data_IF_100068114360
#
_entry.id   IF_100068114360
#
_cell.length_a   1.000
_cell.length_b   1.000
_cell.length_c   1.000
_cell.angle_alpha   90.00
_cell.angle_beta   90.00
_cell.angle_gamma   90.00
#
_symmetry.space_group_name_H-M   'P 1'
#
loop_
_entity.id
_entity.type
_entity.pdbx_description
1 polymer ?
#
# COMPACT_ATOMS: atom_id res chain seq x y z
N UNK A 1 33.44 -6.70 -14.51
CA UNK A 1 32.20 -6.36 -14.60
C UNK A 1 31.99 -5.81 -15.47
N UNK A 2 31.30 -6.35 -16.66
CA UNK A 2 30.91 -5.45 -17.75
C UNK A 2 29.45 -4.98 -17.38
N UNK A 3 28.93 -5.22 -16.63
CA UNK A 3 27.33 -4.87 -16.60
C UNK A 3 26.82 -5.37 -15.34
N UNK A 4 26.30 -4.07 -14.76
CA UNK A 4 25.61 -5.01 -13.27
C UNK A 4 23.61 -4.74 -13.39
N UNK A 5 23.31 -5.78 -13.13
CA UNK A 5 22.02 -5.90 -13.46
C UNK A 5 20.83 -5.86 -11.93
N UNK A 6 20.89 -4.80 -11.75
CA UNK A 6 20.01 -4.47 -9.88
C UNK A 6 18.49 -4.55 -10.13
N UNK A 7 18.09 -5.14 -9.22
CA UNK A 7 16.69 -5.10 -9.13
C UNK A 7 15.86 -4.80 -7.80
N UNK A 8 14.60 -4.14 -7.87
CA UNK A 8 14.71 -3.34 -6.31
C UNK A 8 13.79 -2.22 -6.68
N UNK A 9 13.38 -2.13 -5.19
CA UNK A 9 12.18 -0.71 -5.11
C UNK A 9 13.09 0.62 -5.31
N UNK A 10 12.21 1.69 -4.69
CA UNK A 10 12.77 2.79 -5.06
C UNK A 10 14.43 3.50 -4.48
N UNK A 11 14.66 2.83 -3.54
CA UNK A 11 16.01 2.77 -2.82
C UNK A 11 17.00 2.24 -3.68
N UNK A 12 16.67 1.04 -3.76
CA UNK A 12 17.85 0.62 -4.66
C UNK A 12 17.92 1.45 -5.84
N UNK A 13 16.74 1.81 -6.23
CA UNK A 13 17.00 2.22 -7.69
C UNK A 13 17.91 3.72 -7.46
N UNK A 14 17.47 4.84 -6.26
CA UNK A 14 18.59 5.54 -5.68
C UNK A 14 19.64 5.32 -5.98
N UNK A 15 20.27 3.85 -4.95
CA UNK A 15 21.52 3.69 -4.88
C UNK A 15 22.32 2.85 -6.31
N UNK A 16 21.48 2.50 -7.40
CA UNK A 16 21.93 2.50 -8.37
C UNK A 16 22.42 3.50 -9.70
N UNK A 17 21.52 4.58 -9.39
CA UNK A 17 21.72 5.77 -9.77
C UNK A 17 23.39 6.05 -9.54
N UNK A 18 23.87 6.01 -8.44
CA UNK A 18 24.72 6.60 -7.92
C UNK A 18 26.36 5.61 -8.15
N UNK A 19 25.84 4.31 -8.54
CA UNK A 19 26.68 3.51 -8.74
C UNK A 19 27.25 3.71 -10.64
N UNK A 20 25.86 3.62 -11.45
CA UNK A 20 26.31 4.24 -12.82
C UNK A 20 26.71 5.76 -12.93
N UNK A 21 26.12 6.57 -12.40
CA UNK A 21 26.96 7.69 -12.12
C UNK A 21 28.84 7.90 -11.72
N UNK A 22 29.06 7.00 -10.96
CA UNK A 22 30.63 6.71 -10.72
C UNK A 22 31.27 5.84 -11.91
N UNK A 23 30.16 5.90 -13.27
CA UNK A 23 30.91 5.30 -14.43
C UNK A 23 30.70 3.48 -14.14
N UNK A 24 29.97 2.99 -13.80
CA UNK A 24 29.61 1.57 -13.85
C UNK A 24 28.09 1.35 -15.17
N UNK A 25 28.55 0.20 -15.60
CA UNK A 25 27.27 0.30 -16.74
C UNK A 25 26.06 -0.91 -15.57
N UNK A 26 25.06 0.23 -16.15
CA UNK A 26 24.13 -0.05 -15.03
C UNK A 26 22.67 -0.74 -15.99
N UNK A 27 21.93 -1.31 -15.60
CA UNK A 27 20.78 -1.48 -16.12
C UNK A 27 19.52 -2.40 -14.43
N UNK A 28 18.98 -1.31 -14.74
CA UNK A 28 17.93 -1.47 -13.28
C UNK A 28 16.60 -2.00 -13.69
N UNK A 29 15.89 -2.45 -12.75
CA UNK A 29 14.53 -3.50 -12.99
C UNK A 29 13.61 -3.13 -11.50
N UNK A 30 12.53 -2.54 -12.09
CA UNK A 30 11.58 -2.61 -11.02
C UNK A 30 11.01 -3.63 -9.98
N UNK A 31 11.54 -3.67 -8.77
CA UNK A 31 10.94 -5.13 -8.04
C UNK A 31 10.42 -4.46 -6.68
N UNK A 32 9.28 -4.18 -6.59
CA UNK A 32 8.39 -3.60 -5.25
C UNK A 32 7.32 -4.25 -5.42
N UNK A 33 6.50 -3.98 -4.31
CA UNK A 33 5.19 -4.18 -3.83
C UNK A 33 4.58 -2.62 -4.26
N UNK A 34 4.84 -1.77 -3.77
CA UNK A 34 4.87 -0.48 -3.32
C UNK A 34 4.15 0.18 -4.89
N UNK A 35 4.66 -0.14 -5.88
CA UNK A 35 4.03 0.45 -6.80
C UNK A 35 4.59 1.84 -7.38
N UNK A 36 5.71 2.29 -6.90
CA UNK A 36 6.18 3.74 -6.17
C UNK A 36 7.12 4.10 -7.15
N UNK A 37 7.89 3.64 -8.02
CA UNK A 37 9.00 3.93 -8.96
C UNK A 37 8.49 4.87 -10.66
N UNK A 38 9.10 5.99 -10.24
CA UNK A 38 8.67 6.68 -11.45
C UNK A 38 9.34 6.53 -12.96
N UNK A 39 8.67 6.40 -13.67
CA UNK A 39 9.15 6.11 -14.89
C UNK A 39 8.90 4.51 -15.64
N UNK A 40 7.97 3.79 -14.50
CA UNK A 40 7.58 2.91 -14.74
C UNK A 40 6.05 2.47 -14.42
N UNK A 41 4.88 1.79 -15.37
CA UNK A 41 3.73 1.61 -14.99
C UNK A 41 3.50 0.60 -14.27
N UNK A 42 3.88 -0.35 -14.15
CA UNK A 42 3.97 -1.55 -13.49
C UNK A 42 5.55 -1.93 -12.75
N UNK A 43 5.57 -2.21 -11.19
CA UNK A 43 6.68 -3.46 -10.71
C UNK A 43 6.15 -4.57 -10.84
N UNK A 44 6.50 -5.44 -10.83
CA UNK A 44 6.74 -6.52 -11.13
C UNK A 44 7.10 -7.13 -9.57
N UNK A 45 6.49 -7.84 -8.94
CA UNK A 45 5.82 -8.24 -6.99
C UNK A 45 4.32 -7.25 -7.00
N UNK A 46 3.97 -6.53 -7.31
CA UNK A 46 2.71 -5.28 -7.08
C UNK A 46 1.55 -6.36 -7.16
N UNK A 47 1.63 -6.96 -8.29
CA UNK A 47 0.22 -7.61 -8.37
C UNK A 47 -0.05 -9.00 -7.22
N UNK A 48 1.04 -9.48 -7.13
CA UNK A 48 1.37 -10.57 -5.92
C UNK A 48 0.87 -10.03 -4.56
N UNK A 49 1.16 -9.09 -4.75
CA UNK A 49 0.67 -8.67 -3.17
C UNK A 49 -0.75 -7.79 -2.93
N UNK A 50 -0.96 -7.40 -3.98
CA UNK A 50 -2.69 -7.02 -4.51
C UNK A 50 -3.36 -8.29 -4.67
N UNK A 51 -2.99 -9.38 -5.09
CA UNK A 51 -3.95 -10.83 -5.05
C UNK A 51 -3.82 -11.55 -3.36
N UNK A 52 -2.56 -11.06 -2.85
CA UNK A 52 -2.39 -11.31 -1.00
C UNK A 52 -3.59 -10.33 0.19
N UNK A 53 -3.15 -8.80 -0.77
CA UNK A 53 -4.41 -8.01 0.29
C UNK A 53 -6.04 -8.45 -0.46
N UNK A 54 -5.97 -8.39 -1.16
CA UNK A 54 -7.77 -8.69 -1.79
C UNK A 54 -8.17 -9.96 -0.95
N UNK A 55 -7.34 -11.17 -0.88
CA UNK A 55 -7.64 -12.17 -0.27
C UNK A 55 -7.87 -12.45 1.43
N UNK A 56 -6.80 -10.95 1.80
CA UNK A 56 -7.09 -10.81 3.41
C UNK A 56 -8.55 -10.14 3.68
N UNK A 57 -8.46 -9.21 2.58
CA UNK A 57 -9.96 -8.68 2.96
C UNK A 57 -11.45 -8.83 2.70
N UNK A 58 -10.83 -10.23 1.57
CA UNK A 58 -12.05 -10.78 1.94
C UNK A 58 -12.37 -12.16 2.71
N UNK A 59 -11.41 -12.25 3.47
CA UNK A 59 -11.54 -13.34 4.63
C UNK A 59 -12.49 -12.33 5.68
N UNK A 60 -12.14 -10.94 5.84
CA UNK A 60 -12.68 -9.93 6.89
C UNK A 60 -14.17 -10.03 6.43
N UNK A 61 -14.79 -10.12 5.51
CA UNK A 61 -16.12 -9.89 5.00
C UNK A 61 -16.81 -10.43 6.03
N UNK A 62 -16.80 -12.23 5.81
CA UNK A 62 -17.92 -13.17 6.54
C UNK A 62 -18.09 -12.55 8.23
N UNK A 63 -16.77 -12.53 8.90
CA UNK A 63 -16.59 -11.85 9.91
C UNK A 63 -17.15 -10.76 10.40
N UNK A 64 -16.66 -9.34 10.16
CA UNK A 64 -17.55 -8.29 9.43
C UNK A 64 -19.05 -8.05 9.60
N UNK A 65 -19.83 -8.90 8.65
CA UNK A 65 -20.81 -9.15 8.39
C UNK A 65 -21.85 -9.78 9.85
N UNK A 66 -21.15 -10.76 9.92
CA UNK A 66 -21.56 -11.78 11.46
C UNK A 66 -21.55 -10.68 12.61
N UNK A 67 -20.70 -9.88 12.94
CA UNK A 67 -20.70 -9.25 14.12
C UNK A 67 -21.51 -8.02 14.18
N UNK A 68 -21.91 -6.84 12.86
CA UNK A 68 -22.34 -5.69 12.61
C UNK A 68 -20.92 -4.44 12.94
N UNK A 69 -19.90 -4.97 12.89
CA UNK A 69 -18.68 -4.19 13.15
C UNK A 69 -17.96 -3.25 11.96
N UNK A 70 -17.32 -2.58 12.46
CA UNK A 70 -15.84 -1.54 11.40
C UNK A 70 -14.84 -2.73 11.36
N UNK A 71 -14.31 -3.04 10.10
CA UNK A 71 -12.77 -3.23 10.22
C UNK A 71 -12.02 -2.45 9.38
N UNK A 72 -11.05 -2.16 9.78
CA UNK A 72 -9.74 -1.33 9.41
C UNK A 72 -8.58 -2.14 8.69
N UNK A 73 -8.82 -2.49 7.54
CA UNK A 73 -7.72 -3.31 7.04
C UNK A 73 -6.21 -2.57 6.76
N UNK A 74 -5.34 -2.54 7.61
CA UNK A 74 -4.24 -1.77 7.44
C UNK A 74 -2.95 -2.47 6.34
N UNK A 75 -2.85 -1.74 5.08
CA UNK A 75 -2.15 -2.39 4.20
C UNK A 75 -0.97 -1.55 3.78
N UNK A 76 0.04 -2.31 3.42
CA UNK A 76 1.43 -1.83 3.26
C UNK A 76 1.58 -0.72 1.88
N UNK A 77 2.95 -0.32 0.94
CA UNK A 77 2.84 0.84 0.04
C UNK A 77 3.41 1.85 0.13
N UNK A 78 3.77 1.72 1.66
CA UNK A 78 4.97 2.92 2.36
C UNK A 78 4.00 4.69 2.43
N UNK A 79 4.73 5.31 1.12
CA UNK A 79 3.94 6.60 1.25
C UNK A 79 3.39 6.67 -0.42
N UNK A 80 2.85 5.42 -0.76
CA UNK A 80 1.94 5.12 -1.92
C UNK A 80 1.10 4.38 -1.85
N UNK A 81 -0.73 4.77 -2.13
CA UNK A 81 -1.85 4.61 -2.14
C UNK A 81 -2.30 3.05 -2.64
N UNK A 82 -0.99 3.15 -3.97
CA UNK A 82 -1.75 2.12 -5.24
C UNK A 82 -1.86 0.36 -4.63
N UNK A 83 -1.26 -0.42 -4.02
CA UNK A 83 -1.43 -1.61 -3.24
C UNK A 83 -3.24 -1.36 -2.44
N UNK A 84 -3.07 -0.33 -1.41
CA UNK A 84 -4.73 -0.22 -1.20
C UNK A 84 -5.56 0.14 -2.01
N UNK A 85 -5.07 1.05 -2.66
CA UNK A 85 -6.01 1.46 -3.50
C UNK A 85 -6.71 0.16 -4.68
N UNK A 86 -5.80 -0.55 -4.85
CA UNK A 86 -6.11 -2.20 -6.20
C UNK A 86 -6.92 -3.31 -4.89
N UNK A 87 -6.48 -3.28 -4.29
CA UNK A 87 -6.88 -4.66 -3.35
C UNK A 87 -8.52 -3.85 -2.57
N UNK A 88 -8.39 -2.76 -1.90
CA UNK A 88 -9.94 -1.87 -1.79
C UNK A 88 -11.09 -2.32 -3.01
N UNK A 89 -10.33 -1.73 -4.06
CA UNK A 89 -11.25 -2.32 -5.20
C UNK A 89 -11.95 -3.40 -5.85
N UNK A 90 -10.43 -4.11 -5.63
CA UNK A 90 -10.71 -6.09 -5.63
C UNK A 90 -11.38 -6.52 -4.94
N UNK A 91 -11.74 -5.91 -3.53
CA UNK A 91 -12.06 -6.72 -2.85
C UNK A 91 -13.64 -6.03 -2.24
N UNK A 92 -13.84 -5.31 -2.62
CA UNK A 92 -15.06 -3.95 -2.48
C UNK A 92 -15.13 -3.85 -0.53
N UNK A 93 -14.04 -3.27 -0.56
CA UNK A 93 -14.05 -2.33 0.78
C UNK A 93 -15.10 -1.36 0.45
N UNK A 94 -15.62 -0.96 1.37
CA UNK A 94 -16.10 0.35 1.55
C UNK A 94 -15.64 1.92 1.64
N UNK A 95 -15.11 1.94 2.11
CA UNK A 95 -13.71 3.03 2.41
C UNK A 95 -12.68 2.57 1.90
N UNK A 96 -11.92 3.42 1.61
CA UNK A 96 -10.16 3.18 1.26
C UNK A 96 -9.53 4.60 1.18
N UNK A 97 -8.51 4.22 2.42
CA UNK A 97 -8.02 5.62 2.65
C UNK A 97 -6.56 5.40 2.01
N UNK A 98 -5.55 6.68 1.25
CA UNK A 98 -4.90 6.43 0.56
C UNK A 98 -4.23 8.11 0.71
N UNK A 99 -2.61 7.62 0.44
CA UNK A 99 -1.97 8.68 1.16
C UNK A 99 -1.80 10.02 0.46
N UNK A 100 -2.13 9.51 -0.96
CA UNK A 100 -2.63 10.84 -1.98
C UNK A 100 -3.54 11.46 -1.55
N UNK A 101 -4.80 11.38 -0.61
CA UNK A 101 -6.08 11.60 -0.31
C UNK A 101 -6.09 11.52 0.86
N UNK A 102 -5.66 13.03 1.57
CA UNK A 102 -6.41 13.23 2.92
C UNK A 102 -7.76 12.70 3.30
N UNK A 103 -7.55 11.87 4.35
CA UNK A 103 -8.61 11.62 4.74
C UNK A 103 -9.38 12.51 6.05
N UNK A 104 -10.82 12.89 6.01
CA UNK A 104 -11.37 13.51 7.24
C UNK A 104 -12.71 12.23 7.74
N UNK A 105 -12.17 11.92 9.22
CA UNK A 105 -12.95 11.01 9.79
C UNK A 105 -14.49 10.90 10.22
N UNK A 106 -14.66 12.32 10.40
CA UNK A 106 -16.08 12.69 10.38
C UNK A 106 -16.69 12.17 9.13
N UNK A 107 -16.24 12.40 8.36
CA UNK A 107 -17.22 12.05 6.57
C UNK A 107 -16.86 10.73 6.36
N UNK A 108 -16.47 10.16 6.80
CA UNK A 108 -15.94 8.45 7.19
C UNK A 108 -17.20 8.09 8.15
N UNK A 109 -17.18 8.62 9.26
CA UNK A 109 -18.57 8.31 10.21
C UNK A 109 -19.71 8.30 9.56
N UNK A 110 -20.26 9.76 8.95
CA UNK A 110 -21.06 9.98 8.25
C UNK A 110 -21.63 8.87 7.50
N UNK A 111 -20.33 8.56 6.41
CA UNK A 111 -20.66 7.34 5.30
C UNK A 111 -21.39 6.25 6.42
N UNK A 112 -20.50 6.02 7.12
CA UNK A 112 -20.61 4.33 8.07
C UNK A 112 -22.25 4.73 8.22
N UNK A 113 -22.36 5.59 8.82
CA UNK A 113 -24.12 6.04 9.50
C UNK A 113 -24.98 5.96 8.58
N UNK A 114 -24.78 6.14 7.24
CA UNK A 114 -25.72 6.18 6.12
C UNK A 114 -25.80 4.87 5.30
N UNK A 115 -24.96 4.18 5.30
CA UNK A 115 -24.61 2.60 5.51
C UNK A 115 -25.88 2.03 6.18
N UNK A 116 -25.17 1.76 7.93
CA UNK A 116 -26.32 1.63 8.81
C UNK A 116 -27.39 1.97 8.34
N UNK A 117 -28.30 2.93 8.20
CA UNK A 117 -29.50 3.58 7.97
C UNK A 117 -29.92 2.72 6.71
N UNK A 118 -29.13 2.06 5.84
CA UNK A 118 -29.64 1.87 4.75
C UNK A 118 -29.77 0.09 4.52
N UNK A 119 -29.02 -0.34 5.95
CA UNK A 119 -29.21 -1.50 6.70
C UNK A 119 -28.01 -2.52 6.27
N UNK A 120 -26.69 -1.78 6.02
CA UNK A 120 -25.43 -2.22 6.01
C UNK A 120 -24.88 -2.43 7.25
N UNK A 121 -25.16 -3.09 7.81
CA UNK A 121 -24.44 -3.41 9.39
C UNK A 121 -23.23 -3.03 9.50
N UNK A 122 -22.74 -3.40 8.82
CA UNK A 122 -20.81 -3.58 8.80
C UNK A 122 -20.38 -2.63 7.65
N UNK A 123 -18.65 -2.12 8.11
CA UNK A 123 -18.05 -1.45 7.10
C UNK A 123 -16.69 -1.98 7.14
N UNK A 124 -15.98 -2.07 5.76
CA UNK A 124 -14.58 -2.80 5.78
C UNK A 124 -14.21 -1.23 5.42
N UNK A 125 -12.79 -0.58 6.10
CA UNK A 125 -11.98 0.52 5.55
C UNK A 125 -10.62 -0.57 5.02
N UNK A 126 -10.31 -0.53 3.86
CA UNK A 126 -9.18 -0.09 3.37
C UNK A 126 -8.15 0.69 3.77
N UNK A 127 -7.17 0.69 4.38
CA UNK A 127 -6.14 1.41 4.88
C UNK A 127 -5.11 1.62 4.43
N UNK A 128 -3.90 2.52 3.75
CA UNK A 128 -2.93 2.34 3.65
C UNK A 128 -2.27 2.43 4.74
N UNK A 129 -0.81 2.51 5.72
CA UNK A 129 0.16 2.70 6.15
C UNK A 129 0.35 3.68 6.14
N UNK A 130 0.81 4.32 4.98
CA UNK A 130 0.79 5.96 4.97
C UNK A 130 -0.16 6.98 4.62
N UNK A 131 -1.37 6.44 5.22
CA UNK A 131 -2.46 6.61 5.23
C UNK A 131 -2.71 8.37 5.95
N UNK A 132 -2.98 9.93 5.49
CA UNK A 132 -2.79 11.08 6.02
C UNK A 132 -4.22 11.72 6.51
N UNK A 133 -4.55 12.01 7.86
CA UNK A 133 -5.84 13.00 7.81
C UNK A 133 -5.58 14.60 7.60
N UNK A 134 -6.72 14.99 7.18
CA UNK A 134 -6.67 16.39 6.62
C UNK A 134 -6.42 17.31 8.19
N UNK A 135 -6.46 16.82 9.24
CA UNK A 135 -5.85 17.98 10.38
C UNK A 135 -4.48 17.43 10.65
N UNK A 136 -3.29 16.32 10.14
CA UNK A 136 -2.08 15.92 10.12
C UNK A 136 -1.29 17.13 8.67
N UNK A 137 -2.11 17.01 7.70
CA UNK A 137 -1.97 18.09 6.67
C UNK A 137 -1.16 19.92 7.12
N UNK A 138 -2.12 19.70 7.82
CA UNK A 138 -1.86 20.76 8.75
C UNK A 138 -0.77 21.36 9.69
N UNK A 139 -0.24 20.12 9.75
CA UNK A 139 1.06 20.15 11.26
C UNK A 139 2.35 20.42 10.20
N UNK A 140 3.48 21.41 10.98
CA UNK A 140 4.66 21.43 10.28
C UNK A 140 5.35 20.18 10.66
N UNK A 141 6.24 19.72 10.08
CA UNK A 141 7.43 18.16 10.55
C UNK A 141 7.40 18.28 12.13
N UNK A 142 7.79 19.17 12.81
CA UNK A 142 7.71 19.03 14.16
C UNK A 142 7.11 18.70 14.96
N UNK A 143 5.84 19.11 14.60
CA UNK A 143 4.36 18.43 15.11
C UNK A 143 4.18 17.80 14.69
N UNK A 144 4.13 17.07 13.70
CA UNK A 144 4.47 15.61 13.24
C UNK A 144 4.92 14.88 13.62
N UNK A 145 6.09 14.70 13.91
CA UNK A 145 7.17 14.16 14.90
C UNK A 145 6.50 14.01 16.47
N UNK A 146 6.32 14.97 16.77
CA UNK A 146 5.70 15.29 17.94
C UNK A 146 4.40 14.23 18.41
N UNK A 147 3.55 14.55 17.01
CA UNK A 147 2.30 13.92 17.56
C UNK A 147 3.07 11.97 17.46
N UNK A 148 3.08 11.67 16.42
CA UNK A 148 4.05 10.43 16.28
C UNK A 148 4.58 9.66 17.39
N UNK A 149 5.54 10.33 18.14
CA UNK A 149 6.50 10.00 19.29
C UNK A 149 5.49 10.07 20.69
N UNK A 150 4.55 10.56 21.08
CA UNK A 150 3.15 10.44 21.98
C UNK A 150 2.23 9.73 21.47
N UNK A 151 1.84 8.92 20.37
CA UNK A 151 1.30 8.49 20.12
C UNK A 151 1.40 7.01 20.53
N UNK A 152 -0.63 6.43 21.33
CA UNK A 152 -0.56 5.18 22.03
C UNK A 152 -0.36 4.84 21.03
N UNK A 153 -1.04 4.61 19.63
CA UNK A 153 -1.36 3.78 18.69
C UNK A 153 0.03 3.37 17.90
N UNK A 154 0.04 2.05 17.66
CA UNK A 154 1.30 1.35 17.08
C UNK A 154 1.33 1.65 15.52
N UNK A 155 -0.07 1.98 14.77
CA UNK A 155 0.19 2.28 13.51
C UNK A 155 -1.18 3.08 13.28
N UNK A 156 -1.70 3.67 12.04
CA UNK A 156 -2.52 4.45 11.68
C UNK A 156 -3.80 4.39 11.79
N UNK A 157 -3.89 2.91 11.62
CA UNK A 157 -5.20 1.84 11.37
C UNK A 157 -5.80 1.89 13.28
N UNK A 158 -5.06 1.70 13.91
CA UNK A 158 -5.53 1.81 15.29
C UNK A 158 -6.00 3.08 15.98
N UNK A 159 -5.43 4.23 15.48
CA UNK A 159 -5.70 5.63 15.48
C UNK A 159 -7.06 5.52 15.17
N UNK A 160 -7.28 5.45 13.79
CA UNK A 160 -8.48 5.51 12.67
C UNK A 160 -9.55 4.56 13.86
N UNK A 161 -9.28 3.30 14.01
CA UNK A 161 -10.51 2.58 14.78
C UNK A 161 -10.84 3.43 16.10
N UNK A 162 -10.29 3.24 16.84
CA UNK A 162 -10.22 4.32 18.27
C UNK A 162 -11.07 5.97 18.00
N UNK A 163 -10.88 6.39 16.94
CA UNK A 163 -11.62 7.78 16.59
C UNK A 163 -13.35 7.13 15.98
N UNK A 164 -12.89 6.30 15.45
CA UNK A 164 -14.36 5.92 14.44
C UNK A 164 -15.42 5.00 15.84
N UNK A 165 -14.69 4.52 16.57
CA UNK A 165 -15.42 3.85 18.16
C UNK A 165 -16.29 4.94 18.52
N UNK A 166 -15.24 5.60 19.01
CA UNK A 166 -16.21 7.33 19.31
C UNK A 166 -17.26 8.20 18.76
N UNK A 167 -16.94 7.91 17.90
CA UNK A 167 -18.16 8.80 16.15
C UNK A 167 -18.88 8.11 16.45
N UNK A 168 -19.09 7.21 15.98
CA UNK A 168 -20.17 5.93 15.79
C UNK A 168 -20.84 4.81 16.53
N UNK A 169 -20.02 5.29 17.64
CA UNK A 169 -20.70 4.09 18.90
C UNK A 169 -20.67 2.69 18.55
N UNK A 170 -20.04 2.54 17.07
CA UNK A 170 -19.63 0.55 17.05
C UNK A 170 -18.45 0.24 16.89
N UNK A 171 -18.53 -1.01 17.73
CA UNK A 171 -17.15 -1.81 17.79
C UNK A 171 -16.53 -1.65 16.62
N UNK A 172 -14.94 -1.20 16.59
CA UNK A 172 -13.86 -1.18 15.74
C UNK A 172 -12.89 -2.31 16.07
N UNK A 173 -12.76 -3.06 14.71
CA UNK A 173 -11.54 -4.11 14.90
C UNK A 173 -10.62 -4.18 13.82
N UNK A 174 -9.13 -3.81 14.28
CA UNK A 174 -7.80 -3.58 13.01
C UNK A 174 -7.26 -5.20 12.80
N UNK A 175 -6.73 -5.17 11.59
CA UNK A 175 -6.06 -6.47 10.99
C UNK A 175 -4.83 -5.41 10.32
N UNK A 176 -3.82 -6.18 10.62
CA UNK A 176 -2.90 -5.31 10.03
C UNK A 176 -1.70 -6.97 9.54
N UNK A 177 -2.16 -7.64 8.05
CA UNK A 177 -1.36 -8.09 7.90
C UNK A 177 -0.12 -7.98 7.35
N UNK A 178 1.09 -6.77 7.91
CA UNK A 178 1.83 -6.59 7.58
C UNK A 178 2.85 -7.24 6.73
N UNK A 179 4.19 -7.75 6.96
CA UNK A 179 4.94 -8.52 5.60
C UNK A 179 4.64 -9.83 4.96
N UNK A 180 3.04 -10.11 5.87
CA UNK A 180 2.66 -11.39 4.60
C UNK A 180 1.92 -11.14 3.53
N UNK A 181 1.74 -9.82 3.37
CA UNK A 181 1.68 -9.20 2.06
C UNK A 181 3.38 -9.48 1.10
N UNK A 182 4.02 -9.71 1.56
CA UNK A 182 5.57 -10.20 0.68
C UNK A 182 5.70 -11.36 0.87
N UNK A 183 4.70 -12.49 1.14
CA UNK A 183 5.20 -13.42 1.18
C UNK A 183 4.25 -14.69 -0.26
N UNK A 184 4.70 -15.78 -0.13
CA UNK A 184 3.91 -16.42 -0.76
C UNK A 184 4.22 -16.69 -2.22
N UNK A 185 3.82 -17.33 -3.31
CA UNK A 185 4.09 -17.28 -4.97
C UNK A 185 4.05 -15.95 -5.47
N UNK A 186 4.65 -15.73 -6.42
CA UNK A 186 4.08 -14.43 -7.32
C UNK A 186 2.88 -14.96 -8.29
N UNK A 187 2.35 -14.43 -8.14
CA UNK A 187 1.23 -14.21 -9.26
C UNK A 187 1.56 -14.69 -11.25
N UNK A 188 0.60 -15.24 -11.44
CA UNK A 188 1.46 -15.58 -13.22
C UNK A 188 1.50 -14.37 -13.91
N UNK A 189 0.85 -13.12 -13.44
CA UNK A 189 1.25 -11.68 -14.00
C UNK A 189 2.16 -11.30 -13.77
N UNK A 190 2.76 -11.71 -12.43
CA UNK A 190 4.37 -10.91 -11.97
C UNK A 190 5.32 -12.19 -12.81
N UNK A 191 4.77 -13.16 -12.70
CA UNK A 191 6.20 -13.82 -13.67
C UNK A 191 6.86 -13.56 -15.20
N UNK A 192 5.26 -13.45 -15.83
CA UNK A 192 5.15 -12.89 -17.13
C UNK A 192 5.86 -11.44 -17.12
N UNK A 193 5.80 -10.69 -16.35
CA UNK A 193 6.27 -8.99 -16.73
C UNK A 193 7.60 -9.21 -15.92
N UNK A 194 8.09 -10.12 -15.07
CA UNK A 194 9.78 -10.56 -15.01
C UNK A 194 10.44 -10.88 -15.64
N UNK A 195 9.63 -11.98 -16.24
CA UNK A 195 10.52 -12.70 -17.39
C UNK A 195 10.72 -11.49 -19.02
N UNK A 196 9.70 -10.92 -19.25
CA UNK A 196 9.86 -9.77 -20.25
C UNK A 196 11.13 -8.78 -19.78
N UNK A 197 10.49 -8.51 -18.31
CA UNK A 197 12.27 -7.57 -18.08
C UNK A 197 13.63 -8.03 -18.16
N UNK A 198 13.24 -9.34 -17.84
CA UNK A 198 14.60 -10.23 -17.92
C UNK A 198 15.55 -10.21 -19.24
N UNK A 199 14.21 -10.54 -20.08
CA UNK A 199 14.81 -10.73 -21.48
C UNK A 199 14.80 -9.17 -22.16
N UNK A 200 14.17 -8.10 -22.10
CA UNK A 200 14.40 -6.70 -21.95
C UNK A 200 15.79 -6.19 -21.79
N UNK A 201 16.33 -6.56 -20.70
CA UNK A 201 17.62 -6.60 -19.48
C UNK A 201 18.56 -7.15 -20.85
N UNK A 202 18.57 -8.22 -21.05
CA UNK A 202 19.84 -9.03 -21.67
C UNK A 202 19.96 -8.19 -23.21
N UNK A 203 18.55 -8.06 -23.76
CA UNK A 203 18.94 -6.76 -25.02
C UNK A 203 19.40 -5.73 -24.98
N UNK A 204 19.06 -5.33 -23.82
CA UNK A 204 19.83 -4.03 -23.43
C UNK A 204 21.71 -4.17 -23.22
N UNK A 205 22.00 -5.21 -22.60
CA UNK A 205 23.36 -5.81 -22.84
C UNK A 205 24.09 -5.85 -23.97
N UNK A 206 23.18 -6.99 -24.53
CA UNK A 206 23.95 -7.07 -25.53
C UNK A 206 24.02 -6.43 -26.58
N UNK A 207 23.16 -5.23 -26.60
CA UNK A 207 23.15 -3.56 -27.81
C UNK A 207 24.09 -2.77 -26.65
N UNK A 208 24.91 -2.84 -25.48
CA UNK A 208 25.66 -1.68 -24.48
C UNK A 208 24.97 -0.81 -24.56
N UNK A 209 23.58 -1.06 -24.00
CA UNK A 209 22.67 0.18 -24.31
C UNK A 209 22.78 0.13 -22.56
N UNK A 210 23.42 1.02 -21.47
CA UNK A 210 23.28 0.96 -20.12
C UNK A 210 22.84 2.32 -19.36
N UNK A 211 22.32 2.85 -17.93
CA UNK A 211 21.67 3.90 -17.54
C UNK A 211 20.08 3.16 -17.87
N UNK A 212 19.22 2.40 -18.04
CA UNK A 212 18.18 2.10 -18.26
C UNK A 212 17.79 1.47 -17.24
#
# INVERSE_FOLDING_TARGET
LDCLVIMGGNGTQKSAKLIADAGMNVITLPKTIDNDIWGTDTTFGFQSAVDIATNVIDYIHSTASSHSRIFVVELMGRDAGWLTLNAGIGSGADVILIPEIPYDLNKVAELIEERNRQGKRYSIIACAEGAVSVDDIKLDEEASRRKRENSRHSTVSYEIADRLEKLTGKEARVTVPGHYQRGGPPCPYDRVLATQFGVAAADLIINKQYGR
#
